data_IF_260010219029
#
_entry.id   IF_260010219029
#
_cell.length_a   1.000
_cell.length_b   1.000
_cell.length_c   1.000
_cell.angle_alpha   90.00
_cell.angle_beta   90.00
_cell.angle_gamma   90.00
#
_symmetry.space_group_name_H-M   'P 1'
#
loop_
_entity.id
_entity.type
_entity.pdbx_description
1 polymer ?
#
# COMPACT_ATOMS: atom_id res chain seq x y z
N UNK A 1 -0.50 1.22 20.79
CA UNK A 1 -0.07 -0.68 20.99
C UNK A 1 -0.99 -1.10 22.22
N UNK A 2 -2.00 -0.13 23.23
CA UNK A 2 -2.28 -0.93 24.14
C UNK A 2 -3.63 -1.38 23.52
N UNK A 3 -4.36 -0.18 23.06
CA UNK A 3 -5.91 0.14 22.56
C UNK A 3 -5.46 -1.73 21.16
N UNK A 4 -4.87 -1.89 20.72
CA UNK A 4 -4.48 -2.44 19.44
C UNK A 4 -4.34 -4.22 20.15
N UNK A 5 -3.04 -4.31 21.37
CA UNK A 5 -3.61 -5.34 22.22
C UNK A 5 -4.89 -5.73 23.20
N UNK A 6 -5.70 -4.85 23.15
CA UNK A 6 -7.20 -5.36 23.78
C UNK A 6 -8.21 -5.72 23.00
N UNK A 7 -8.15 -4.76 21.21
CA UNK A 7 -8.96 -5.03 20.48
C UNK A 7 -8.57 -6.79 19.85
N UNK A 8 -7.43 -6.61 19.85
CA UNK A 8 -7.10 -8.59 19.22
C UNK A 8 -7.46 -9.40 20.40
N UNK A 9 -7.06 -8.86 21.95
CA UNK A 9 -7.22 -9.96 23.03
C UNK A 9 -8.89 -10.36 23.16
N UNK A 10 -9.74 -9.13 23.08
CA UNK A 10 -11.46 -9.07 22.68
C UNK A 10 -12.04 -9.87 21.82
N UNK A 11 -11.20 -10.09 20.28
CA UNK A 11 -11.31 -10.60 18.97
C UNK A 11 -11.08 -12.33 19.08
N UNK A 12 -9.90 -12.71 19.77
CA UNK A 12 -9.05 -13.45 19.97
C UNK A 12 -9.90 -15.15 20.53
N UNK A 13 -11.14 -14.17 21.51
CA UNK A 13 -11.96 -15.23 22.43
C UNK A 13 -12.96 -15.48 21.38
N UNK A 14 -13.46 -15.40 20.35
CA UNK A 14 -14.44 -15.36 19.90
C UNK A 14 -14.04 -15.97 18.11
N UNK A 15 -13.27 -16.17 18.15
CA UNK A 15 -12.73 -17.23 16.67
C UNK A 15 -11.63 -17.42 16.64
N UNK A 16 -11.08 -18.78 16.14
CA UNK A 16 -9.96 -19.49 16.12
C UNK A 16 -8.98 -18.50 14.74
N UNK A 17 -7.84 -18.93 15.18
CA UNK A 17 -6.69 -17.62 14.62
C UNK A 17 -6.77 -18.52 13.24
N UNK A 18 -6.27 -16.81 12.61
CA UNK A 18 -6.20 -16.35 11.43
C UNK A 18 -5.21 -17.60 10.82
N UNK A 19 -5.58 -18.24 9.66
CA UNK A 19 -4.53 -18.62 9.08
C UNK A 19 -2.94 -18.40 8.61
N UNK A 20 -1.65 -18.91 8.57
CA UNK A 20 -0.70 -17.76 8.00
C UNK A 20 -1.00 -16.99 7.07
N UNK A 21 -1.28 -17.33 6.03
CA UNK A 21 -1.61 -16.65 4.68
C UNK A 21 -2.38 -15.38 5.07
N UNK A 22 -3.10 -14.80 6.09
CA UNK A 22 -3.96 -14.19 6.50
C UNK A 22 -3.58 -13.22 7.04
N UNK A 23 -2.66 -13.97 8.47
CA UNK A 23 -1.71 -12.91 9.22
C UNK A 23 -0.44 -12.20 8.45
N UNK A 24 -0.18 -12.79 7.32
CA UNK A 24 0.49 -11.82 6.68
C UNK A 24 0.10 -10.50 5.95
N UNK A 25 -1.23 -11.21 5.19
CA UNK A 25 -2.15 -10.29 4.50
C UNK A 25 -2.13 -8.76 5.79
N UNK A 26 -2.68 -9.03 6.65
CA UNK A 26 -3.24 -8.32 7.74
C UNK A 26 -1.61 -7.33 8.23
N UNK A 27 -0.56 -8.03 8.04
CA UNK A 27 0.43 -7.36 8.04
C UNK A 27 0.91 -6.79 7.33
N UNK A 28 1.04 -6.78 5.85
CA UNK A 28 1.06 -5.88 4.62
C UNK A 28 0.10 -5.02 5.20
N UNK A 29 -1.35 -5.10 5.27
CA UNK A 29 -1.99 -3.77 4.97
C UNK A 29 -1.60 -2.92 6.43
N UNK A 30 -1.33 -3.87 7.32
CA UNK A 30 -0.50 -2.50 8.55
C UNK A 30 0.62 -1.64 8.13
N UNK A 31 1.70 -2.36 7.23
CA UNK A 31 2.44 -1.77 7.20
C UNK A 31 2.29 -0.79 6.08
N UNK A 32 1.53 -0.92 5.21
CA UNK A 32 0.60 0.08 4.39
C UNK A 32 0.25 1.49 4.94
N UNK A 33 -0.33 0.92 5.77
CA UNK A 33 -0.89 2.41 7.17
C UNK A 33 -0.20 2.98 7.65
N UNK A 34 1.06 2.45 7.99
CA UNK A 34 2.33 3.49 8.24
C UNK A 34 2.81 3.97 7.52
N UNK A 35 3.30 3.03 6.07
CA UNK A 35 3.88 3.77 5.01
C UNK A 35 2.86 5.17 4.50
N UNK A 36 2.07 4.56 3.74
CA UNK A 36 0.88 6.08 3.55
C UNK A 36 0.56 7.06 4.13
N UNK A 37 0.14 6.54 5.59
CA UNK A 37 -0.40 7.38 6.60
C UNK A 37 0.80 8.13 7.23
N UNK A 38 1.99 7.80 7.38
CA UNK A 38 3.16 8.24 7.83
C UNK A 38 4.15 9.00 7.10
N UNK A 39 4.81 8.14 6.50
CA UNK A 39 5.48 8.39 5.66
C UNK A 39 5.71 9.31 4.66
N UNK A 40 4.49 8.66 3.90
CA UNK A 40 4.05 9.57 2.62
C UNK A 40 3.14 10.86 3.36
N UNK A 41 2.39 10.70 3.95
CA UNK A 41 1.76 11.57 4.68
C UNK A 41 2.71 12.73 5.13
N UNK A 42 3.85 12.28 5.23
CA UNK A 42 4.65 13.93 6.32
C UNK A 42 5.09 14.07 4.72
N UNK A 43 5.46 13.56 3.29
CA UNK A 43 5.40 14.44 2.11
C UNK A 43 4.56 14.97 1.25
N UNK A 44 3.41 14.10 1.48
CA UNK A 44 2.25 15.40 0.78
C UNK A 44 1.89 16.43 2.07
N UNK A 45 2.35 16.40 2.95
CA UNK A 45 2.35 18.19 3.90
C UNK A 45 3.33 18.49 4.04
N UNK A 46 4.66 18.26 4.06
CA UNK A 46 5.88 19.06 3.55
C UNK A 46 7.45 18.66 2.81
N UNK A 47 6.67 18.62 1.20
CA UNK A 47 7.41 18.44 0.38
C UNK A 47 8.35 19.48 0.08
N UNK A 48 7.67 20.82 0.58
CA UNK A 48 8.26 21.97 0.11
C UNK A 48 9.36 22.05 1.19
N UNK A 49 9.38 21.74 2.54
CA UNK A 49 10.15 21.73 3.50
C UNK A 49 11.44 21.06 3.72
N UNK A 50 11.51 19.59 3.34
CA UNK A 50 11.60 18.63 3.22
C UNK A 50 13.60 18.71 3.25
N UNK A 51 14.13 19.74 1.75
CA UNK A 51 15.59 19.77 1.56
C UNK A 51 15.78 20.66 2.87
N UNK A 52 14.92 21.32 3.04
CA UNK A 52 16.07 22.22 4.84
C UNK A 52 15.50 21.70 5.58
N UNK A 53 14.58 20.99 6.14
CA UNK A 53 14.24 20.37 7.95
C UNK A 53 15.19 18.50 8.17
N UNK A 54 15.41 19.00 9.31
CA UNK A 54 16.08 17.83 10.23
C UNK A 54 15.51 16.65 10.90
N UNK A 55 14.06 17.02 10.49
CA UNK A 55 13.40 15.00 11.37
C UNK A 55 13.29 14.69 10.39
N UNK A 56 13.16 13.25 10.95
CA UNK A 56 13.71 11.96 10.83
C UNK A 56 12.89 11.77 9.98
N UNK A 57 11.70 11.87 9.41
CA UNK A 57 11.11 12.43 8.51
C UNK A 57 11.66 12.08 7.29
N UNK A 58 11.92 13.88 7.38
CA UNK A 58 12.38 14.28 6.23
C UNK A 58 14.02 13.90 5.83
N UNK A 59 14.74 13.34 6.67
CA UNK A 59 15.72 13.09 6.65
C UNK A 59 15.89 11.75 5.69
N UNK A 60 14.48 10.54 5.90
CA UNK A 60 14.00 9.30 5.36
C UNK A 60 13.87 9.90 4.16
N UNK A 61 13.09 10.72 3.80
CA UNK A 61 12.80 11.27 2.42
C UNK A 61 14.32 11.48 1.58
N UNK A 62 15.45 12.39 2.22
CA UNK A 62 16.54 13.02 1.25
C UNK A 62 17.12 11.78 1.02
N UNK A 63 17.52 10.70 2.15
CA UNK A 63 18.25 9.60 2.10
C UNK A 63 17.40 8.50 0.46
N UNK A 64 16.17 8.67 0.47
CA UNK A 64 15.07 7.67 -1.02
C UNK A 64 15.91 8.67 -1.84
N UNK A 65 15.60 10.13 -1.84
CA UNK A 65 15.63 10.57 -2.76
C UNK A 65 16.92 11.07 -3.46
N UNK A 66 18.34 10.27 -2.82
CA UNK A 66 19.31 9.42 -3.84
C UNK A 66 19.24 8.87 -5.06
N UNK A 67 18.30 7.63 -4.67
CA UNK A 67 17.56 6.87 -5.67
C UNK A 67 16.41 7.93 -6.70
N UNK A 68 16.02 8.66 -6.10
CA UNK A 68 14.99 9.43 -7.33
C UNK A 68 14.77 11.05 -6.84
N UNK A 69 15.25 11.41 -7.32
CA UNK A 69 15.49 12.94 -7.00
C UNK A 69 14.19 14.25 -7.13
N UNK A 70 13.30 13.04 -7.76
CA UNK A 70 11.54 13.94 -8.14
C UNK A 70 11.32 13.84 -6.43
N UNK A 71 11.37 13.24 -5.21
CA UNK A 71 11.29 13.30 -4.34
C UNK A 71 11.73 14.89 -3.25
N UNK A 72 12.94 15.30 -3.96
CA UNK A 72 13.30 16.72 -3.33
C UNK A 72 12.70 18.17 -4.44
N UNK A 73 12.97 17.40 -5.50
CA UNK A 73 12.40 18.21 -6.50
C UNK A 73 11.12 19.16 -7.09
N UNK A 74 10.17 18.20 -6.10
CA UNK A 74 8.80 18.16 -5.99
C UNK A 74 7.91 18.08 -7.17
N UNK A 75 8.38 17.01 -7.65
CA UNK A 75 7.82 16.61 -9.02
C UNK A 75 6.22 16.24 -9.13
N UNK A 76 6.11 16.92 -9.93
CA UNK A 76 4.09 17.09 -9.99
C UNK A 76 3.16 16.09 -10.07
N UNK A 77 4.06 14.92 -10.62
CA UNK A 77 2.96 13.60 -10.43
C UNK A 77 3.36 13.05 -9.13
N UNK A 78 4.71 13.02 -8.79
CA UNK A 78 5.09 12.64 -7.64
C UNK A 78 4.28 13.09 -6.46
N UNK A 79 4.52 14.23 -6.12
CA UNK A 79 3.57 15.04 -5.34
C UNK A 79 2.10 14.48 -5.39
N UNK A 80 1.75 14.49 -6.59
CA UNK A 80 0.15 14.53 -6.47
C UNK A 80 -0.75 12.70 -6.10
N UNK A 81 0.24 11.96 -6.43
CA UNK A 81 0.58 10.34 -6.47
C UNK A 81 0.81 10.27 -4.88
N UNK A 82 1.63 10.87 -4.25
CA UNK A 82 2.11 10.65 -3.01
C UNK A 82 0.50 10.99 -1.91
N UNK A 83 0.45 12.49 -2.61
CA UNK A 83 -0.88 12.96 -1.38
C UNK A 83 -1.92 12.10 -1.51
N UNK A 84 -2.70 11.58 -2.80
CA UNK A 84 -3.71 10.54 -2.98
C UNK A 84 -3.26 9.43 -2.07
N UNK A 85 -1.92 8.67 -2.62
CA UNK A 85 -1.76 7.22 -1.35
C UNK A 85 -1.68 7.68 0.12
N UNK A 86 -1.49 8.70 0.77
CA UNK A 86 -1.81 9.01 2.00
C UNK A 86 -3.13 9.25 2.39
N UNK A 87 -4.11 10.04 1.73
CA UNK A 87 -5.34 10.57 2.35
C UNK A 87 -6.51 9.30 1.61
N UNK A 88 -5.77 8.36 0.10
CA UNK A 88 -6.86 7.46 0.39
C UNK A 88 -6.56 5.97 0.47
N UNK A 89 -5.33 5.78 0.31
CA UNK A 89 -4.25 4.55 0.43
C UNK A 89 -4.60 3.86 1.89
N UNK A 90 -3.26 4.79 2.69
CA UNK A 90 -3.62 5.12 4.28
C UNK A 90 -4.39 4.39 4.86
N UNK A 91 -5.80 5.60 4.44
CA UNK A 91 -7.11 5.23 5.41
C UNK A 91 -7.68 4.28 5.28
N UNK A 92 -7.71 3.60 4.05
CA UNK A 92 -8.13 2.09 3.33
C UNK A 92 -7.85 1.27 3.71
N UNK A 93 -6.35 1.35 3.62
CA UNK A 93 -5.91 0.15 4.28
C UNK A 93 -6.02 -0.21 5.78
N UNK A 94 -6.13 1.02 6.71
CA UNK A 94 -6.16 1.01 7.92
C UNK A 94 -7.41 0.62 8.00
N UNK A 95 -8.74 0.45 7.09
CA UNK A 95 -9.89 0.12 7.01
C UNK A 95 -9.66 -1.08 6.81
N UNK A 96 -9.07 -1.80 5.63
CA UNK A 96 -9.15 -3.06 5.65
C UNK A 96 -8.37 -4.12 6.24
N UNK A 97 -7.61 -3.40 7.39
CA UNK A 97 -7.01 -4.65 8.96
C UNK A 97 -8.42 -4.52 9.26
N UNK A 98 -9.18 -3.63 9.46
CA UNK A 98 -10.10 -3.69 10.80
C UNK A 98 -11.38 -4.42 10.22
N UNK A 99 -11.39 -4.28 8.39
CA UNK A 99 -12.48 -5.08 8.06
C UNK A 99 -11.92 -6.76 8.11
N UNK A 100 -10.67 -6.97 8.19
CA UNK A 100 -9.84 -8.31 8.04
C UNK A 100 -10.17 -9.34 9.63
N UNK A 101 -9.66 -8.27 10.71
CA UNK A 101 -10.02 -8.31 11.95
C UNK A 101 -11.04 -8.97 12.07
N UNK A 102 -11.97 -8.04 11.72
CA UNK A 102 -13.35 -8.16 12.04
C UNK A 102 -14.61 -9.04 11.47
N UNK A 103 -13.85 -9.58 10.07
CA UNK A 103 -14.36 -10.59 9.48
C UNK A 103 -15.60 -9.84 9.08
N UNK A 104 -15.22 -8.35 8.40
CA UNK A 104 -16.44 -8.18 7.44
C UNK A 104 -16.88 -8.50 6.02
N UNK A 105 -17.80 -8.21 5.53
CA UNK A 105 -17.92 -8.99 4.14
C UNK A 105 -17.31 -8.83 3.21
N UNK A 106 -17.22 -7.10 3.33
CA UNK A 106 -16.38 -6.22 2.69
C UNK A 106 -15.23 -6.47 2.20
N UNK A 107 -14.48 -6.99 3.20
CA UNK A 107 -12.81 -7.12 3.35
C UNK A 107 -12.37 -7.29 2.13
N UNK A 108 -12.66 -8.46 1.68
CA UNK A 108 -12.05 -8.58 0.33
C UNK A 108 -11.94 -7.26 -0.89
N UNK A 109 -13.58 -6.47 -0.97
CA UNK A 109 -13.38 -5.29 -1.64
C UNK A 109 -12.53 -4.41 -1.37
N UNK A 110 -12.27 -3.75 0.07
CA UNK A 110 -11.54 -3.10 0.23
C UNK A 110 -9.80 -3.64 -0.10
N UNK A 111 -9.73 -5.00 0.23
CA UNK A 111 -8.07 -5.67 -0.48
C UNK A 111 -8.19 -5.29 -2.15
N UNK A 112 -8.95 -5.36 -2.39
CA UNK A 112 -9.29 -4.96 -3.77
C UNK A 112 -8.66 -4.05 -4.28
N UNK A 113 -9.90 -2.84 -4.15
CA UNK A 113 -9.70 -1.34 -4.31
C UNK A 113 -8.52 -0.98 -4.04
N UNK A 114 -7.44 -1.36 -2.80
CA UNK A 114 -5.97 -0.77 -2.20
C UNK A 114 -5.07 -1.23 -3.10
N UNK A 115 -5.36 -2.20 -3.22
CA UNK A 115 -4.25 -3.39 -4.36
C UNK A 115 -4.33 -2.79 -5.41
N UNK A 116 -5.28 -2.63 -6.25
CA UNK A 116 -5.35 -2.20 -7.44
C UNK A 116 -5.02 -0.17 -7.74
N UNK A 117 -5.03 0.27 -6.47
CA UNK A 117 -4.66 1.15 -6.58
C UNK A 117 -3.24 1.50 -6.27
N UNK A 118 -2.57 0.98 -5.15
CA UNK A 118 -1.60 0.36 -5.61
C UNK A 118 -0.44 -0.03 -6.91
N UNK A 119 -0.98 -0.60 -7.28
CA UNK A 119 -0.62 -1.19 -8.59
C UNK A 119 -0.58 -0.09 -9.77
N UNK A 120 -1.59 0.63 -9.77
CA UNK A 120 -1.26 1.40 -10.44
C UNK A 120 -0.45 2.53 -10.53
N UNK A 121 -0.76 3.38 -9.19
CA UNK A 121 0.41 4.21 -8.48
C UNK A 121 1.26 3.83 -9.44
N UNK A 122 1.93 2.78 -8.62
CA UNK A 122 3.70 2.46 -9.11
C UNK A 122 4.09 1.73 -10.69
N UNK A 123 2.80 1.63 -11.41
CA UNK A 123 3.17 1.88 -12.61
C UNK A 123 3.55 2.73 -13.20
N UNK A 124 2.73 3.97 -12.77
CA UNK A 124 2.79 5.36 -13.36
C UNK A 124 4.12 6.10 -12.88
N UNK A 125 4.38 5.35 -11.66
CA UNK A 125 5.92 5.76 -11.56
C UNK A 125 6.99 5.65 -12.06
N UNK A 126 6.81 4.24 -11.99
CA UNK A 126 7.97 3.55 -13.20
C UNK A 126 7.64 4.11 -14.17
N UNK A 127 6.64 4.46 -15.12
CA UNK A 127 6.46 4.90 -16.20
C UNK A 127 6.70 5.99 -16.36
N UNK A 128 6.83 7.66 -15.61
CA UNK A 128 6.59 8.44 -15.96
C UNK A 128 8.17 8.78 -15.70
N UNK A 129 8.91 8.14 -15.21
CA UNK A 129 10.56 8.04 -14.66
C UNK A 129 11.65 7.21 -16.18
N UNK A 130 10.68 6.19 -16.82
CA UNK A 130 11.25 5.57 -18.03
C UNK A 130 10.80 6.95 -19.10
N UNK A 131 9.68 7.52 -19.00
CA UNK A 131 9.67 8.46 -19.83
C UNK A 131 10.60 9.88 -20.06
N UNK A 132 10.77 10.27 -18.59
CA UNK A 132 11.96 11.16 -18.46
C UNK A 132 13.25 10.13 -18.55
N UNK A 133 13.47 9.60 -19.00
CA UNK A 133 14.35 8.74 -19.53
C UNK A 133 15.69 8.41 -17.76
N UNK A 134 15.22 7.73 -16.56
CA UNK A 134 15.80 7.95 -15.98
C UNK A 134 16.97 8.94 -15.55
N UNK A 135 16.43 10.22 -15.50
CA UNK A 135 17.44 11.37 -15.61
C UNK A 135 17.64 11.96 -13.90
N UNK A 136 16.62 11.29 -12.93
CA UNK A 136 16.45 11.68 -11.60
C UNK A 136 16.91 10.77 -10.49
N UNK A 137 17.98 9.82 -11.09
CA UNK A 137 18.68 9.08 -10.33
C UNK A 137 20.24 8.38 -11.24
N UNK A 138 20.79 8.44 -10.51
CA UNK A 138 22.38 7.49 -11.19
C UNK A 138 21.79 6.34 -11.33
N UNK A 139 21.64 6.19 -12.81
CA UNK A 139 21.34 4.85 -13.45
C UNK A 139 22.22 3.57 -13.24
N UNK A 140 22.20 2.75 -12.87
CA UNK A 140 22.90 1.62 -12.62
C UNK A 140 23.70 1.38 -10.89
N UNK A 141 23.53 2.29 -10.33
CA UNK A 141 24.00 2.35 -9.26
C UNK A 141 23.33 1.29 -7.86
N UNK A 142 23.73 0.07 -7.88
CA UNK A 142 23.44 -1.12 -7.08
C UNK A 142 23.00 -0.67 -5.96
N UNK A 143 22.88 0.49 -4.57
CA UNK A 143 21.70 1.01 -3.84
C UNK A 143 20.90 1.60 -4.49
N UNK A 144 21.06 2.83 -4.62
CA UNK A 144 19.91 4.09 -5.06
C UNK A 144 19.36 3.43 -6.34
N UNK A 145 19.89 2.75 -7.45
CA UNK A 145 19.13 2.42 -8.27
C UNK A 145 18.60 0.91 -8.36
N UNK A 146 19.59 0.00 -8.17
CA UNK A 146 18.55 -1.31 -8.20
C UNK A 146 18.08 -1.90 -6.49
N UNK A 147 18.64 -1.02 -5.15
CA UNK A 147 17.89 -1.18 -4.36
C UNK A 147 16.41 -0.34 -4.00
N UNK A 148 17.01 1.08 -3.77
CA UNK A 148 15.78 1.82 -3.63
C UNK A 148 14.73 2.09 -4.71
N UNK A 149 14.90 2.56 -6.33
CA UNK A 149 14.27 2.50 -7.06
C UNK A 149 13.30 1.04 -7.38
N UNK A 150 14.48 0.10 -8.08
CA UNK A 150 13.80 -0.89 -8.53
C UNK A 150 13.18 -2.00 -7.68
N UNK A 151 14.28 -2.82 -6.46
CA UNK A 151 13.57 -3.55 -5.58
C UNK A 151 12.57 -3.35 -4.42
N UNK A 152 12.90 -2.07 -4.22
CA UNK A 152 11.66 -1.63 -3.23
C UNK A 152 9.99 -1.76 -3.44
N UNK A 153 10.55 -0.85 -4.55
CA UNK A 153 9.00 -0.26 -5.51
C UNK A 153 8.77 -1.71 -5.99
N UNK A 154 9.38 -2.67 -6.88
CA UNK A 154 9.01 -3.49 -7.06
C UNK A 154 8.25 -5.13 -6.54
N UNK A 155 8.09 -4.38 -4.67
CA UNK A 155 7.22 -5.27 -3.50
C UNK A 155 5.80 -4.48 -3.93
N UNK A 156 5.56 -3.20 -4.47
CA UNK A 156 4.31 -2.68 -4.39
C UNK A 156 3.93 -3.04 -5.85
N UNK A 157 4.17 -4.06 -6.73
CA UNK A 157 4.13 -4.30 -8.06
C UNK A 157 3.31 -5.49 -7.65
N UNK A 158 4.03 -6.45 -7.30
CA UNK A 158 4.16 -8.35 -6.74
C UNK A 158 3.40 -8.23 -5.65
N UNK A 159 3.07 -7.72 -4.45
CA UNK A 159 2.24 -8.25 -3.59
C UNK A 159 1.10 -7.78 -3.91
N UNK A 160 0.57 -6.46 -4.27
CA UNK A 160 -1.05 -6.27 -4.39
C UNK A 160 -1.07 -7.22 -5.78
N UNK A 161 -0.53 -7.45 -6.67
CA UNK A 161 -0.98 -8.29 -7.58
C UNK A 161 -1.36 -9.63 -7.51
N UNK A 162 -0.59 -10.20 -6.20
CA UNK A 162 -1.32 -11.38 -5.20
C UNK A 162 -2.65 -10.68 -4.84
N UNK A 163 -2.58 -9.66 -4.23
CA UNK A 163 -3.69 -9.60 -3.22
C UNK A 163 -4.74 -9.24 -4.12
N UNK A 164 -4.42 -8.68 -5.59
CA UNK A 164 -5.86 -8.30 -6.52
C UNK A 164 -6.33 -9.99 -7.09
N UNK A 165 -5.70 -10.71 -7.50
CA UNK A 165 -5.83 -12.14 -7.56
C UNK A 165 -6.57 -13.04 -6.32
N UNK A 166 -6.25 -12.74 -5.15
CA UNK A 166 -6.98 -13.42 -3.83
C UNK A 166 -8.06 -13.07 -3.67
N UNK A 167 -8.27 -11.47 -3.65
CA UNK A 167 -9.44 -11.06 -3.47
C UNK A 167 -10.49 -11.73 -4.85
N UNK A 168 -9.70 -11.58 -6.17
CA UNK A 168 -10.86 -11.99 -7.23
C UNK A 168 -11.53 -13.21 -7.42
N UNK A 169 -10.23 -14.32 -6.42
CA UNK A 169 -10.69 -15.87 -6.11
C UNK A 169 -11.94 -15.68 -5.26
N UNK A 170 -12.14 -15.05 -3.99
CA UNK A 170 -13.25 -14.93 -3.04
C UNK A 170 -14.17 -14.48 -3.52
N UNK A 171 -14.33 -13.49 -4.09
CA UNK A 171 -15.50 -12.81 -4.16
C UNK A 171 -16.29 -13.61 -5.38
N UNK A 172 -15.13 -13.66 -6.41
CA UNK A 172 -15.69 -14.74 -7.47
C UNK A 172 -16.52 -16.10 -7.42
N UNK A 173 -16.17 -16.32 -6.06
CA UNK A 173 -16.88 -17.58 -5.44
C UNK A 173 -17.76 -17.96 -4.18
N UNK A 174 -17.78 -16.43 -4.05
CA UNK A 174 -18.91 -16.02 -3.19
C UNK A 174 -20.44 -15.72 -4.50
N UNK A 175 -20.42 -15.24 -5.62
CA UNK A 175 -20.90 -14.85 -6.87
C UNK A 175 -21.38 -16.25 -7.33
N UNK A 176 -20.40 -17.07 -7.43
CA UNK A 176 -20.86 -18.26 -8.08
C UNK A 176 -21.71 -18.81 -7.01
N UNK A 177 -21.77 -18.69 -6.05
CA UNK A 177 -22.95 -19.81 -4.94
C UNK A 177 -24.10 -18.73 -4.59
N UNK A 178 -23.89 -17.31 -4.85
CA UNK A 178 -25.27 -16.62 -5.00
C UNK A 178 -25.96 -17.20 -6.29
N UNK A 179 -25.44 -17.19 -7.53
CA UNK A 179 -26.10 -17.66 -8.72
C UNK A 179 -26.39 -18.82 -8.45
N UNK A 180 -25.94 -19.67 -8.24
CA UNK A 180 -26.59 -21.35 -8.23
C UNK A 180 -27.65 -21.68 -7.00
N UNK A 181 -27.97 -20.68 -5.90
CA UNK A 181 -28.62 -20.66 -4.90
C UNK A 181 -30.45 -20.08 -5.61
N UNK A 182 -29.58 -18.81 -6.61
CA UNK A 182 -31.21 -18.34 -7.99
C UNK A 182 -31.66 -19.51 -8.43
N UNK A 183 -30.89 -20.34 -9.54
CA UNK A 183 -31.14 -21.48 -10.04
C UNK A 183 -32.42 -22.77 -9.27
N UNK A 184 -31.67 -22.74 -7.96
CA UNK A 184 -32.38 -23.91 -7.44
C UNK A 184 -34.53 -23.48 -6.33
N UNK A 185 -34.60 -21.55 -6.87
CA UNK A 185 -35.39 -21.39 -6.15
C UNK A 185 -36.59 -21.07 -7.30
N UNK A 186 -36.26 -21.38 -8.57
CA UNK A 186 -37.30 -21.81 -9.18
C UNK A 186 -37.11 -22.78 -9.69
#
# INVERSE_FOLDING_TARGET
>A
MLLAWFVAGWWSKTWGPFGTWRTLIIGWFTICVFIHGVIEGWFGLYYMEIPGDQSILSQIWKEYAKGDSRYITSDNFVVCMETITAWFWGPLSLWTVVAFLSRQSHRYILQLVVSVGQLYGDILYYYTEYRDGFRHGELWHPLYFWFYFVFMNALWIIIPSILIWDAWKHLSACQRVMDANKVKKH
#
